data_IF_930977282634
#
_entry.id   IF_930977282634
#
_cell.length_a   1.000
_cell.length_b   1.000
_cell.length_c   1.000
_cell.angle_alpha   90.00
_cell.angle_beta   90.00
_cell.angle_gamma   90.00
#
_symmetry.space_group_name_H-M   'P 1'
#
loop_
_entity.id
_entity.type
_entity.pdbx_description
1 polymer ?
#
# COMPACT_ATOMS: atom_id res chain seq x y z
N UNK A 1 8.31 20.23 -24.82
CA UNK A 1 8.31 20.09 -23.69
C UNK A 1 7.93 18.43 -23.27
N UNK A 2 9.25 17.49 -23.30
CA UNK A 2 9.10 16.25 -23.29
C UNK A 2 8.44 16.16 -21.43
N UNK A 3 7.71 15.75 -21.06
CA UNK A 3 7.46 15.60 -19.50
C UNK A 3 8.32 13.97 -19.04
N UNK A 4 9.32 14.35 -18.42
CA UNK A 4 9.91 13.07 -17.83
C UNK A 4 9.55 12.54 -17.43
N UNK A 5 8.35 11.56 -17.67
CA UNK A 5 7.72 10.46 -16.59
C UNK A 5 8.98 9.88 -16.16
N UNK A 6 8.90 9.84 -14.80
CA UNK A 6 9.91 9.19 -13.54
C UNK A 6 9.20 8.27 -13.42
N UNK A 7 9.81 7.01 -13.55
CA UNK A 7 9.62 5.75 -13.65
C UNK A 7 10.40 5.67 -12.36
N UNK A 8 10.31 5.25 -11.09
CA UNK A 8 11.23 4.74 -10.02
C UNK A 8 12.10 3.67 -10.53
N UNK A 9 13.36 3.85 -10.26
CA UNK A 9 14.38 3.13 -10.85
C UNK A 9 13.90 1.50 -10.05
N UNK A 10 14.30 0.41 -10.51
CA UNK A 10 13.58 -1.06 -9.55
C UNK A 10 13.97 -1.17 -8.61
N UNK A 11 15.28 -0.69 -7.79
CA UNK A 11 15.88 -0.39 -6.57
C UNK A 11 15.35 0.10 -5.80
N UNK A 12 14.43 1.14 -6.29
CA UNK A 12 13.66 2.63 -5.29
C UNK A 12 12.71 1.60 -5.02
N UNK A 13 12.07 0.47 -5.82
CA UNK A 13 10.14 -0.36 -5.37
C UNK A 13 10.87 -1.83 -4.70
N UNK A 14 12.04 -1.75 -3.65
CA UNK A 14 12.01 -3.13 -3.13
C UNK A 14 11.51 -3.93 -3.08
N UNK A 15 10.24 -3.09 -2.32
CA UNK A 15 9.24 -3.83 -1.53
C UNK A 15 8.34 -4.10 -2.43
N UNK A 16 7.82 -4.19 -3.25
CA UNK A 16 6.97 -4.68 -5.11
C UNK A 16 7.41 -5.78 -5.42
N UNK A 17 6.97 -6.60 -5.29
CA UNK A 17 7.76 -7.97 -5.80
C UNK A 17 7.04 -7.98 -7.28
N UNK A 18 5.98 -7.11 -7.40
CA UNK A 18 5.35 -7.01 -9.40
C UNK A 18 4.80 -6.00 -9.65
N UNK A 19 5.61 -5.01 -10.17
CA UNK A 19 5.69 -3.56 -10.31
C UNK A 19 3.87 -3.42 -11.16
N UNK A 20 3.53 -2.20 -11.22
CA UNK A 20 2.43 -2.13 -11.54
C UNK A 20 1.05 -2.93 -11.64
N UNK A 21 0.88 -4.20 -9.76
CA UNK A 21 0.28 -4.30 -9.21
C UNK A 21 0.09 -4.20 -7.90
N UNK A 22 -1.31 -4.31 -7.49
CA UNK A 22 -1.94 -4.77 -6.08
C UNK A 22 -1.51 -5.92 -5.10
N UNK A 23 -0.76 -5.68 -4.32
CA UNK A 23 -0.72 -6.80 -3.19
C UNK A 23 0.09 -8.08 -4.00
N UNK A 24 1.58 -8.13 -4.42
CA UNK A 24 2.07 -9.25 -5.43
C UNK A 24 1.03 -9.76 -6.33
N UNK A 25 0.55 -9.38 -7.63
CA UNK A 25 -0.27 -9.43 -8.36
C UNK A 25 -1.65 -9.95 -8.20
N UNK A 26 -1.43 -8.84 -6.70
CA UNK A 26 -3.34 -9.20 -6.87
C UNK A 26 -4.55 -8.81 -7.95
N UNK A 27 -4.08 -7.96 -8.41
CA UNK A 27 -4.41 -7.19 -9.47
C UNK A 27 -3.45 -6.09 -9.86
N UNK A 28 -4.26 -5.49 -11.36
CA UNK A 28 -3.93 -3.80 -11.58
C UNK A 28 -3.89 -3.38 -10.55
N UNK A 29 -2.51 -2.20 -10.77
CA UNK A 29 -2.66 -1.23 -9.81
C UNK A 29 -3.56 -0.14 -10.48
N UNK A 30 -4.37 0.16 -9.50
CA UNK A 30 -5.80 1.44 -9.94
C UNK A 30 -4.86 2.47 -10.49
N UNK A 31 -5.15 2.76 -11.44
CA UNK A 31 -5.16 4.16 -11.75
C UNK A 31 -4.31 5.54 -10.94
N UNK A 32 -3.82 6.54 -10.96
CA UNK A 32 -3.43 7.44 -10.42
C UNK A 32 -2.69 7.05 -8.89
N UNK A 33 -2.77 5.83 -8.75
CA UNK A 33 -1.42 5.17 -7.82
C UNK A 33 -0.10 5.53 -7.86
N UNK A 34 0.54 6.15 -6.92
CA UNK A 34 1.99 5.67 -7.62
C UNK A 34 3.17 4.75 -6.78
N UNK A 35 3.45 3.61 -6.99
CA UNK A 35 4.08 3.22 -6.10
C UNK A 35 5.17 3.67 -5.02
N UNK A 36 5.80 3.44 -4.11
CA UNK A 36 7.05 3.51 -2.95
C UNK A 36 6.92 3.03 -2.35
N UNK A 37 8.49 2.80 -1.66
CA UNK A 37 8.26 2.29 -0.85
C UNK A 37 9.28 2.83 0.47
N UNK A 38 9.13 2.14 1.64
CA UNK A 38 9.71 3.15 2.62
C UNK A 38 11.43 3.32 2.42
N UNK A 39 11.62 4.42 3.39
CA UNK A 39 13.01 5.03 3.26
C UNK A 39 13.89 4.44 4.45
N UNK A 40 13.52 3.35 5.17
CA UNK A 40 13.93 2.72 6.69
C UNK A 40 14.53 1.73 5.90
N UNK A 41 16.56 2.34 6.03
CA UNK A 41 17.23 1.07 5.53
C UNK A 41 16.82 -0.68 6.46
N UNK A 42 16.72 -0.11 7.75
CA UNK A 42 15.98 -1.64 8.55
C UNK A 42 14.90 -2.24 7.71
N UNK A 43 14.01 -1.68 7.58
CA UNK A 43 12.58 -1.79 6.74
C UNK A 43 13.19 -2.51 5.26
N UNK A 44 13.77 -1.87 4.96
CA UNK A 44 14.31 -2.79 3.57
C UNK A 44 15.21 -3.96 3.49
N UNK A 45 15.98 -3.96 4.72
CA UNK A 45 16.61 -5.12 5.38
C UNK A 45 15.75 -6.45 5.69
N UNK A 46 14.84 -5.96 6.27
CA UNK A 46 13.74 -6.84 6.75
C UNK A 46 12.65 -7.50 5.48
N UNK A 47 12.57 -6.79 4.75
CA UNK A 47 11.26 -7.70 3.35
C UNK A 47 12.23 -8.58 2.35
N UNK A 48 13.91 -7.65 2.13
CA UNK A 48 14.88 -8.26 1.52
C UNK A 48 15.37 -10.13 2.15
N UNK A 49 15.59 -9.61 3.50
CA UNK A 49 15.74 -10.95 4.17
C UNK A 49 13.84 -11.92 4.38
N UNK A 50 12.68 -11.47 3.65
CA UNK A 50 11.74 -12.18 4.05
C UNK A 50 10.81 -11.94 5.56
N UNK A 51 11.40 -11.30 6.09
CA UNK A 51 11.01 -11.41 7.60
C UNK A 51 9.72 -10.05 7.96
N UNK A 52 9.10 -9.29 6.67
CA UNK A 52 8.20 -8.20 6.73
C UNK A 52 7.67 -8.47 5.13
N UNK A 53 6.83 -8.15 5.10
CA UNK A 53 6.52 -7.74 3.76
C UNK A 53 5.36 -6.33 3.91
N UNK A 54 5.52 -5.51 2.84
CA UNK A 54 4.90 -4.14 2.70
C UNK A 54 4.77 -3.47 1.50
N UNK A 55 3.78 -2.82 0.85
CA UNK A 55 3.87 -2.20 -0.23
C UNK A 55 3.09 -0.60 -0.01
N UNK A 56 3.58 0.37 -0.30
CA UNK A 56 3.11 1.64 -0.07
C UNK A 56 2.74 1.96 -1.64
N UNK A 57 1.79 3.01 -1.62
CA UNK A 57 1.26 3.76 -2.66
C UNK A 57 0.72 5.08 -2.14
N UNK A 58 0.64 6.23 -2.88
CA UNK A 58 0.74 6.97 -2.97
C UNK A 58 -0.85 7.73 -4.12
N UNK A 59 -1.87 8.18 -3.00
CA UNK A 59 -2.58 8.52 -3.68
C UNK A 59 -3.15 10.15 -3.85
N UNK A 60 -3.73 10.72 -5.00
CA UNK A 60 -3.27 12.19 -4.99
C UNK A 60 -4.56 12.86 -4.36
N UNK A 61 -4.58 13.68 -3.58
CA UNK A 61 -5.54 14.14 -2.46
C UNK A 61 -5.26 13.50 -1.16
N UNK A 62 -6.27 13.81 -0.29
CA UNK A 62 -7.07 12.79 0.83
C UNK A 62 -7.98 11.44 0.68
N UNK A 63 -7.76 10.43 0.03
CA UNK A 63 -8.31 9.29 -0.26
C UNK A 63 -8.13 7.87 0.28
N UNK A 64 -8.14 7.75 1.49
CA UNK A 64 -7.71 6.74 2.51
C UNK A 64 -8.47 5.53 1.93
N UNK A 65 -9.64 5.58 1.33
CA UNK A 65 -10.93 4.15 1.02
C UNK A 65 -10.16 4.01 0.11
N UNK A 66 -9.28 4.78 -1.19
CA UNK A 66 -9.00 4.11 -2.63
C UNK A 66 -8.56 2.82 -2.96
N UNK A 67 -8.07 1.69 -1.88
CA UNK A 67 -8.14 0.45 -2.13
C UNK A 67 -8.78 -0.32 -1.21
N UNK A 68 -9.84 0.19 -0.83
CA UNK A 68 -10.93 -0.82 -0.12
C UNK A 68 -11.49 -1.50 -0.83
N UNK A 69 -12.22 -0.76 -2.20
CA UNK A 69 -13.16 -1.71 -3.13
C UNK A 69 -12.63 -2.58 -3.74
N UNK A 70 -11.33 -2.41 -4.63
CA UNK A 70 -10.04 -3.47 -5.19
C UNK A 70 -10.26 -4.59 -4.14
N UNK A 71 -9.82 -3.72 -2.64
CA UNK A 71 -9.28 -5.38 -1.55
C UNK A 71 -10.48 -6.26 -1.79
N UNK A 72 -11.88 -5.44 -1.44
CA UNK A 72 -12.95 -6.20 -1.21
C UNK A 72 -13.10 -7.22 -2.14
N UNK A 73 -13.09 -6.51 -3.89
CA UNK A 73 -13.42 -7.08 -4.95
C UNK A 73 -12.16 -9.00 -4.59
N UNK A 74 -11.22 -8.85 -3.91
CA UNK A 74 -10.72 -9.75 -4.14
C UNK A 74 -10.51 -10.75 -2.93
N UNK A 75 -11.34 -10.53 -1.66
CA UNK A 75 -12.34 -11.49 -1.27
C UNK A 75 -11.52 -10.87 -0.19
N UNK A 76 -11.26 -9.90 0.23
CA UNK A 76 -11.18 -9.42 1.39
C UNK A 76 -12.08 -9.04 1.84
N UNK A 77 -12.68 -8.84 3.73
CA UNK A 77 -13.06 -8.15 4.55
C UNK A 77 -12.78 -7.14 5.53
N UNK A 78 -13.78 -6.70 5.83
CA UNK A 78 -12.75 -5.57 7.01
C UNK A 78 -13.25 -6.73 8.28
N UNK A 79 -12.33 -6.42 9.28
CA UNK A 79 -11.95 -7.37 10.72
C UNK A 79 -11.92 -6.76 11.67
N UNK A 80 -11.55 -5.49 11.68
CA UNK A 80 -11.10 -4.46 12.62
C UNK A 80 -11.37 -3.45 12.07
N UNK A 81 -11.48 -2.07 12.62
CA UNK A 81 -11.37 -1.30 12.18
C UNK A 81 -10.36 -0.06 13.66
N UNK A 82 -9.41 0.49 13.58
CA UNK A 82 -8.48 1.17 14.42
C UNK A 82 -8.17 2.59 13.51
N UNK A 83 -9.13 3.01 13.37
CA UNK A 83 -9.22 4.43 12.37
C UNK A 83 -9.23 5.66 13.50
N UNK A 84 -8.59 6.90 13.61
CA UNK A 84 -7.99 7.69 14.61
C UNK A 84 -8.18 8.94 14.09
N UNK A 85 -9.43 9.20 14.13
CA UNK A 85 -9.39 10.95 13.64
C UNK A 85 -9.82 11.05 12.10
N UNK A 86 -10.05 12.87 11.69
CA UNK A 86 -10.08 13.12 10.55
C UNK A 86 -9.21 12.69 9.42
N UNK A 87 -7.95 12.29 9.58
CA UNK A 87 -6.61 12.20 9.05
C UNK A 87 -5.99 10.92 9.11
N UNK A 88 -6.60 9.76 9.57
CA UNK A 88 -6.02 8.66 9.55
C UNK A 88 -6.62 6.98 9.90
N UNK A 89 -6.72 6.67 8.52
CA UNK A 89 -8.10 5.56 8.46
C UNK A 89 -6.64 4.15 8.85
N UNK A 90 -6.97 3.53 9.93
CA UNK A 90 -6.30 2.11 9.83
C UNK A 90 -7.04 0.87 9.73
N UNK A 91 -7.06 -0.32 9.23
CA UNK A 91 -7.86 -1.23 9.51
C UNK A 91 -6.88 -2.81 9.57
N UNK A 92 -7.73 -3.61 9.70
CA UNK A 92 -7.14 -5.36 9.79
C UNK A 92 -8.52 -5.66 8.63
N UNK A 93 -7.57 -6.65 7.49
CA UNK A 93 -8.31 -7.46 6.59
C UNK A 93 -8.33 -8.41 6.47
N UNK A 94 -8.96 -9.33 6.16
CA UNK A 94 -8.69 -10.78 5.73
C UNK A 94 -9.79 -11.52 5.19
N UNK A 95 -9.54 -12.38 4.61
CA UNK A 95 -10.42 -13.49 4.04
C UNK A 95 -11.26 -14.33 5.34
N UNK A 96 -10.24 -14.72 6.07
CA UNK A 96 -10.86 -15.65 7.66
C UNK A 96 -10.32 -14.58 8.27
N UNK A 97 -10.85 -15.01 9.69
CA UNK A 97 -9.88 -14.93 11.03
C UNK A 97 -8.38 -15.77 11.12
N UNK A 98 -7.24 -15.60 11.39
CA UNK A 98 -6.65 -14.02 11.74
C UNK A 98 -6.82 -13.17 10.32
N UNK A 99 -6.53 -11.84 10.92
CA UNK A 99 -6.47 -11.06 9.47
C UNK A 99 -5.46 -11.36 9.04
N UNK A 100 -5.23 -11.00 7.49
CA UNK A 100 -3.69 -11.61 6.21
C UNK A 100 -3.55 -10.11 6.01
N UNK A 101 -3.78 -8.52 6.25
CA UNK A 101 -3.40 -7.86 6.16
C UNK A 101 -3.49 -6.36 7.23
N UNK A 102 -2.69 -5.40 7.36
CA UNK A 102 -2.69 -4.19 8.21
C UNK A 102 -2.66 -2.94 6.68
N UNK A 103 -3.99 -2.38 6.93
CA UNK A 103 -4.13 -1.61 5.80
C UNK A 103 -4.31 0.13 6.61
N UNK A 104 -3.21 0.96 6.57
CA UNK A 104 -3.08 2.54 6.86
C UNK A 104 -3.36 3.13 5.46
N UNK A 105 -3.59 4.49 5.86
CA UNK A 105 -3.59 5.65 5.37
C UNK A 105 -3.62 6.83 6.02
N UNK A 106 -2.37 7.86 5.64
CA UNK A 106 -2.07 8.98 6.24
C UNK A 106 -1.86 10.36 5.32
N UNK A 107 -1.26 11.18 5.58
CA UNK A 107 -1.27 13.00 4.90
C UNK A 107 0.07 12.17 4.63
N UNK A 108 0.61 12.28 3.20
CA UNK A 108 1.81 12.77 2.26
C UNK A 108 1.27 14.24 1.90
N UNK A 109 1.89 15.20 2.74
CA UNK A 109 1.57 16.37 2.24
C UNK A 109 0.13 16.59 1.71
N UNK A 110 -0.33 16.75 0.54
CA UNK A 110 -1.56 17.29 -0.10
C UNK A 110 -1.91 15.77 -0.87
N UNK A 111 -1.50 14.22 -0.57
CA UNK A 111 -1.17 13.37 -1.11
C UNK A 111 -1.69 12.48 0.43
N UNK A 112 -2.19 11.40 -0.10
CA UNK A 112 -2.65 9.97 0.97
C UNK A 112 -1.58 9.10 0.35
N UNK A 113 -0.55 8.82 1.37
CA UNK A 113 0.39 7.62 1.57
C UNK A 113 -0.44 6.15 2.36
N UNK A 114 -0.59 5.50 1.36
CA UNK A 114 -0.64 4.11 1.75
C UNK A 114 -0.11 3.24 1.91
N UNK A 115 -0.17 2.69 3.46
CA UNK A 115 0.61 1.24 3.53
C UNK A 115 0.01 0.12 3.54
N UNK A 116 0.12 -0.85 2.99
CA UNK A 116 -0.51 -2.60 3.04
C UNK A 116 0.50 -2.81 3.28
N UNK A 117 0.13 -3.83 4.37
CA UNK A 117 1.09 -4.57 5.02
C UNK A 117 0.77 -6.31 5.82
N UNK A 118 1.69 -7.06 6.00
CA UNK A 118 0.77 -8.24 6.42
C UNK A 118 1.45 -9.44 5.46
N UNK A 119 0.90 -10.87 5.80
CA UNK A 119 1.98 -12.05 5.47
C UNK A 119 0.90 -12.56 4.51
#
# INVERSE_FOLDING_TARGET
>A
MAALTWRPAAEALYCIRQPGTLWNGLMPLPEGLEPRCPTSGTYRQEVQDGLSRVEQYVAPGWQPQVLMGPLKRAGYVLLEDETRGPQHYSVFLGRSVPAELYYTAVPDGPNTLITVSGN
#
